data_IF_388092503015
#
_entry.id   IF_388092503015
#
_cell.length_a   1.000
_cell.length_b   1.000
_cell.length_c   1.000
_cell.angle_alpha   90.00
_cell.angle_beta   90.00
_cell.angle_gamma   90.00
#
_symmetry.space_group_name_H-M   'P 1'
#
loop_
_entity.id
_entity.type
_entity.pdbx_description
1 polymer ?
#
# COMPACT_ATOMS: atom_id res chain seq x y z
N UNK A 1 -0.96 13.96 5.71
CA UNK A 1 -0.35 12.77 4.95
C UNK A 1 -1.33 11.66 5.27
N UNK A 2 -1.56 10.83 3.94
CA UNK A 2 -2.19 9.44 4.61
C UNK A 2 -0.90 8.63 4.63
N UNK A 3 -1.42 7.70 5.33
CA UNK A 3 -0.69 6.67 6.03
C UNK A 3 -1.01 5.31 6.70
N UNK A 4 -0.58 4.76 6.60
CA UNK A 4 -1.14 3.33 6.59
C UNK A 4 -1.95 2.78 4.94
N UNK A 5 -2.89 2.15 5.47
CA UNK A 5 -3.35 1.71 4.61
C UNK A 5 -4.86 1.88 3.85
N UNK A 6 -4.27 2.31 2.62
CA UNK A 6 -5.57 3.06 2.20
C UNK A 6 -6.22 2.63 0.78
N UNK A 7 -7.76 2.77 1.51
CA UNK A 7 -8.42 2.03 0.30
C UNK A 7 -9.06 3.31 -0.75
N UNK A 8 -8.95 3.31 -2.04
CA UNK A 8 -9.68 4.24 -3.18
C UNK A 8 -10.15 3.36 -3.91
N UNK A 9 -11.57 3.51 -3.84
CA UNK A 9 -12.63 2.99 -4.94
C UNK A 9 -11.63 1.10 -5.11
N UNK A 10 -11.79 0.65 -3.60
CA UNK A 10 -11.83 -0.89 -3.44
C UNK A 10 -10.76 -1.52 -3.72
N UNK A 11 -9.44 -0.44 -4.16
CA UNK A 11 -7.99 -0.94 -4.46
C UNK A 11 -7.41 -0.72 -2.59
N UNK A 12 -6.40 -1.40 -2.69
CA UNK A 12 -5.72 -0.99 -1.48
C UNK A 12 -4.60 -0.53 -1.99
N UNK A 13 -3.99 0.22 -0.90
CA UNK A 13 -2.43 1.34 -0.65
C UNK A 13 -2.02 0.96 0.23
N UNK A 14 -0.89 1.34 0.61
CA UNK A 14 0.00 1.25 1.91
C UNK A 14 1.28 2.33 1.08
N UNK A 15 0.65 3.52 2.77
CA UNK A 15 1.59 4.56 2.67
C UNK A 15 2.66 4.38 3.93
N UNK A 16 3.59 4.68 4.21
CA UNK A 16 4.66 4.75 5.23
C UNK A 16 4.46 5.68 5.99
N UNK A 17 5.25 6.27 7.48
CA UNK A 17 4.92 7.15 8.10
C UNK A 17 4.74 8.38 7.78
N UNK A 18 5.75 8.21 6.27
CA UNK A 18 6.52 9.79 5.64
C UNK A 18 5.31 9.84 4.62
N UNK A 19 4.32 8.95 4.38
CA UNK A 19 3.75 9.10 3.27
C UNK A 19 3.31 8.45 2.11
N UNK A 20 4.85 8.06 2.03
CA UNK A 20 5.19 7.63 0.61
C UNK A 20 4.27 6.02 0.11
N UNK A 21 4.37 6.38 -0.57
CA UNK A 21 3.64 4.73 -1.62
C UNK A 21 4.37 3.84 -1.40
N UNK A 22 4.30 2.58 -0.56
CA UNK A 22 4.93 1.51 -0.50
C UNK A 22 4.44 0.43 -2.11
N UNK A 23 5.05 -0.17 -2.65
CA UNK A 23 4.95 -0.87 -4.03
C UNK A 23 6.22 -1.85 -4.42
N UNK A 24 6.28 -3.43 -5.02
CA UNK A 24 6.96 -4.23 -4.91
C UNK A 24 7.50 -4.98 -3.27
N UNK A 25 6.76 -4.98 -2.35
CA UNK A 25 7.00 -5.02 -1.32
C UNK A 25 6.28 -5.78 -0.43
N UNK A 26 6.36 -6.68 0.67
CA UNK A 26 5.09 -6.87 1.62
C UNK A 26 5.33 -5.96 3.11
N UNK A 27 3.67 -5.75 3.30
CA UNK A 27 3.09 -4.96 4.33
C UNK A 27 2.54 -5.80 5.18
N UNK A 28 2.55 -6.54 6.42
CA UNK A 28 2.27 -7.40 7.85
C UNK A 28 1.77 -8.27 6.88
N UNK A 29 2.33 -9.28 5.84
CA UNK A 29 1.76 -10.06 5.13
C UNK A 29 0.96 -10.03 4.13
N UNK A 30 0.45 -8.68 3.79
CA UNK A 30 0.21 -8.49 2.51
C UNK A 30 1.09 -7.78 1.47
N UNK A 31 1.13 -8.18 0.52
CA UNK A 31 1.78 -7.88 -0.84
C UNK A 31 1.51 -7.08 -1.83
N UNK A 32 2.06 -5.90 -1.16
CA UNK A 32 1.57 -5.05 -2.36
C UNK A 32 2.69 -4.91 -3.87
N UNK A 33 2.27 -4.58 -5.20
CA UNK A 33 2.32 -5.14 -6.06
C UNK A 33 3.44 -3.47 -6.98
N UNK A 34 4.37 -3.49 -8.10
CA UNK A 34 4.91 -2.49 -8.53
C UNK A 34 3.87 -1.19 -8.82
N UNK A 35 2.74 -0.97 -9.03
CA UNK A 35 1.75 0.17 -8.63
C UNK A 35 1.60 0.05 -7.43
N UNK A 36 1.78 -0.22 -6.64
CA UNK A 36 1.91 -0.11 -4.64
C UNK A 36 0.24 -0.29 -4.61
N UNK A 37 -0.50 -1.29 -5.31
CA UNK A 37 -1.33 -1.63 -4.77
C UNK A 37 -1.28 -3.23 -4.44
N UNK A 38 -2.45 -3.58 -3.28
CA UNK A 38 -2.59 -4.95 -2.52
C UNK A 38 -2.67 -5.64 -3.65
N UNK A 39 -2.17 -7.50 -3.42
CA UNK A 39 -2.30 -8.23 -4.90
C UNK A 39 -2.47 -9.23 -3.41
N UNK A 40 -3.46 -10.02 -4.10
CA UNK A 40 -3.67 -11.17 -3.31
C UNK A 40 -3.69 -12.62 -4.02
#
# INVERSE_FOLDING_TARGET
MQTGWINDKGIWYYCNEFGVMLADTTVDGYKVGSNGTWIQ
#
